data_IF_465974411809
#
_entry.id   IF_465974411809
#
_cell.length_a   1.000
_cell.length_b   1.000
_cell.length_c   1.000
_cell.angle_alpha   90.00
_cell.angle_beta   90.00
_cell.angle_gamma   90.00
#
_symmetry.space_group_name_H-M   'P 1'
#
loop_
_entity.id
_entity.type
_entity.pdbx_description
1 polymer ?
#
# COMPACT_ATOMS: atom_id res chain seq x y z
N UNK A 1 -5.11 13.52 -19.32
CA UNK A 1 -4.72 14.71 -19.25
C UNK A 1 -4.14 14.80 -17.84
N UNK A 2 -3.16 15.48 -17.49
CA UNK A 2 -2.30 15.94 -16.42
C UNK A 2 -3.20 17.28 -15.70
N UNK A 3 -3.42 17.38 -14.34
CA UNK A 3 -3.74 18.46 -14.00
C UNK A 3 -2.73 19.92 -13.78
N UNK A 4 -2.45 20.77 -14.86
CA UNK A 4 -1.82 21.41 -14.77
C UNK A 4 -1.51 22.68 -14.15
N UNK A 5 -2.61 23.16 -13.20
CA UNK A 5 -3.06 24.19 -13.17
C UNK A 5 -2.28 24.56 -12.06
N UNK A 6 -1.47 23.90 -11.03
CA UNK A 6 0.16 24.45 -9.96
C UNK A 6 1.05 23.77 -10.61
N UNK A 7 1.40 22.91 -11.57
CA UNK A 7 2.38 22.82 -11.84
C UNK A 7 3.72 23.55 -12.78
N UNK A 8 4.86 23.86 -12.53
CA UNK A 8 5.82 24.36 -13.42
C UNK A 8 6.21 23.93 -14.74
N UNK A 9 5.28 22.55 -15.01
CA UNK A 9 5.38 21.87 -16.22
C UNK A 9 4.28 21.54 -16.70
N UNK A 10 3.99 22.51 -17.72
CA UNK A 10 2.70 22.52 -18.44
C UNK A 10 2.57 21.45 -19.84
N UNK A 11 3.35 20.47 -19.64
CA UNK A 11 2.83 19.42 -20.55
C UNK A 11 1.49 18.74 -20.13
N UNK A 12 0.92 18.60 -21.20
CA UNK A 12 -0.68 17.94 -21.41
C UNK A 12 -0.71 16.74 -20.91
N UNK A 13 0.01 16.15 -20.88
CA UNK A 13 0.32 14.60 -20.53
C UNK A 13 1.29 14.25 -19.76
N UNK A 14 0.52 13.15 -18.86
CA UNK A 14 1.72 12.33 -18.03
C UNK A 14 2.47 11.29 -18.82
N UNK A 15 3.49 11.33 -18.22
CA UNK A 15 4.90 10.73 -18.30
C UNK A 15 5.19 9.62 -17.87
N UNK A 16 4.00 9.08 -17.03
CA UNK A 16 3.90 7.89 -16.18
C UNK A 16 2.26 6.90 -16.78
N UNK A 17 2.48 5.75 -16.58
CA UNK A 17 1.10 4.82 -16.63
C UNK A 17 1.49 4.31 -15.55
N UNK A 18 0.37 3.77 -14.03
CA UNK A 18 0.24 3.31 -13.34
C UNK A 18 -1.32 2.93 -13.16
N UNK A 19 -1.40 1.73 -11.93
CA UNK A 19 -2.27 1.21 -11.33
C UNK A 19 -2.53 0.96 -9.80
N UNK A 20 -3.25 1.07 -9.28
CA UNK A 20 -3.75 0.91 -8.21
C UNK A 20 -4.70 -0.45 -8.07
N UNK A 21 -4.36 -1.17 -7.02
CA UNK A 21 -4.69 -2.73 -6.84
C UNK A 21 -5.79 -2.43 -5.35
N UNK A 22 -6.65 -1.95 -4.93
CA UNK A 22 -7.03 -2.11 -3.93
C UNK A 22 -7.74 -3.40 -2.86
N UNK A 23 -8.03 -3.24 -1.94
CA UNK A 23 -9.02 -4.32 -1.35
C UNK A 23 -10.85 -3.94 -1.63
N UNK A 24 -11.12 -5.41 -2.96
CA UNK A 24 -12.88 -5.03 -3.47
C UNK A 24 -13.77 -4.21 -2.37
N UNK A 25 -13.70 -4.34 -1.25
CA UNK A 25 -14.77 -3.69 -0.45
C UNK A 25 -14.70 -2.40 -0.68
N UNK A 26 -13.04 -1.85 -0.35
CA UNK A 26 -13.10 -0.66 -0.02
C UNK A 26 -13.19 0.64 -1.60
N UNK A 27 -13.03 -0.47 -2.85
CA UNK A 27 -13.44 0.50 -4.14
C UNK A 27 -14.55 1.32 -4.08
N UNK A 28 -15.92 0.78 -3.39
CA UNK A 28 -16.96 1.70 -3.21
C UNK A 28 -16.83 2.74 -2.47
N UNK A 29 -15.96 2.95 -1.77
CA UNK A 29 -15.82 4.10 -0.89
C UNK A 29 -14.59 4.51 -1.08
N UNK A 30 -13.49 4.37 -2.38
CA UNK A 30 -12.73 5.25 -2.91
C UNK A 30 -13.47 6.45 -4.14
N UNK A 31 -15.30 5.29 -5.34
CA UNK A 31 -15.90 6.01 -5.37
C UNK A 31 -16.60 6.81 -5.17
N UNK A 32 -17.32 7.16 -4.02
CA UNK A 32 -18.25 7.72 -3.29
C UNK A 32 -17.26 9.14 -2.72
N UNK A 33 -16.05 9.18 -2.88
CA UNK A 33 -15.29 10.08 -1.95
C UNK A 33 -15.41 10.36 -0.37
N UNK A 34 -16.11 9.52 -0.22
CA UNK A 34 -16.41 9.16 1.43
C UNK A 34 -15.16 8.34 2.19
N UNK A 35 -13.79 7.98 1.61
CA UNK A 35 -12.92 7.58 1.72
C UNK A 35 -11.94 6.80 1.66
N UNK A 36 -11.37 6.19 1.94
CA UNK A 36 -10.12 5.62 2.57
C UNK A 36 -9.86 4.06 1.57
N UNK A 37 -9.39 4.34 0.62
CA UNK A 37 -9.22 3.21 -0.35
C UNK A 37 -8.68 2.01 0.76
N UNK A 38 -8.33 1.67 2.05
CA UNK A 38 -7.74 0.89 2.55
C UNK A 38 -6.30 0.54 1.83
N UNK A 39 -5.57 -0.09 2.26
CA UNK A 39 -4.24 -1.07 1.90
C UNK A 39 -4.39 -1.29 0.61
N UNK A 40 -3.47 -1.02 -0.51
CA UNK A 40 -3.26 -1.97 -1.29
C UNK A 40 -1.77 -2.66 -2.56
N UNK A 41 -2.09 -2.06 -3.73
CA UNK A 41 -0.96 -2.61 -4.12
C UNK A 41 -0.99 -1.49 -5.43
N UNK A 42 0.10 -0.88 -5.68
CA UNK A 42 0.48 -0.12 -6.67
C UNK A 42 1.79 -0.19 -7.52
N UNK A 43 1.57 -0.24 -8.99
CA UNK A 43 2.32 -0.40 -9.84
C UNK A 43 2.55 1.29 -11.11
N UNK A 44 4.06 1.32 -11.48
CA UNK A 44 4.19 2.59 -11.87
C UNK A 44 5.20 2.35 -13.13
N UNK A 45 5.42 2.79 -14.18
CA UNK A 45 6.22 3.00 -15.41
C UNK A 45 6.45 4.45 -15.57
N UNK A 46 7.52 5.02 -15.15
CA UNK A 46 8.17 6.24 -15.59
C UNK A 46 9.44 6.17 -15.86
N UNK A 47 9.63 7.38 -16.37
CA UNK A 47 11.12 7.59 -17.33
C UNK A 47 12.12 7.33 -16.36
N UNK A 48 11.77 7.81 -14.94
CA UNK A 48 13.03 7.90 -13.91
C UNK A 48 12.92 6.79 -12.84
N UNK A 49 11.42 6.24 -12.69
CA UNK A 49 10.85 5.51 -11.13
C UNK A 49 9.99 4.22 -11.69
N UNK A 50 10.17 3.11 -11.99
CA UNK A 50 9.41 1.80 -12.17
C UNK A 50 9.29 1.26 -10.99
N UNK A 51 8.15 0.84 -10.16
CA UNK A 51 7.62 0.55 -8.76
C UNK A 51 6.62 -0.25 -9.11
N UNK A 52 6.82 -1.15 -8.31
CA UNK A 52 5.49 -1.85 -7.08
C UNK A 52 5.65 -1.43 -6.16
N UNK A 53 4.58 -1.10 -5.60
CA UNK A 53 4.70 -0.62 -4.13
C UNK A 53 3.51 -1.22 -3.34
N UNK A 54 3.43 -1.44 -2.27
CA UNK A 54 1.86 -1.95 -1.29
C UNK A 54 2.08 -1.16 0.33
N UNK A 55 0.80 -1.24 0.32
CA UNK A 55 0.50 -0.46 1.57
C UNK A 55 -0.16 0.55 1.33
N UNK A 56 -0.37 1.78 2.26
CA UNK A 56 -1.24 2.74 2.39
C UNK A 56 -0.72 4.00 2.48
N UNK A 57 -1.16 4.94 1.40
CA UNK A 57 -0.18 6.08 1.34
C UNK A 57 -1.10 7.45 1.64
N UNK A 58 -0.61 8.19 2.53
CA UNK A 58 -1.34 9.61 3.02
C UNK A 58 -2.64 9.32 3.20
N UNK A 59 -3.06 8.52 4.14
CA UNK A 59 -4.77 7.49 4.78
C UNK A 59 -4.77 8.94 5.31
N UNK A 60 -6.27 9.04 5.03
CA UNK A 60 -7.13 10.67 5.86
C UNK A 60 -7.44 9.86 7.79
N UNK A 61 -7.10 11.34 7.98
CA UNK A 61 -6.89 11.64 9.60
C UNK A 61 -7.33 10.51 10.58
N UNK A 62 -8.98 9.99 10.16
CA UNK A 62 -9.54 8.61 11.38
C UNK A 62 -8.99 7.83 10.79
N UNK A 63 -8.45 7.23 9.43
CA UNK A 63 -8.19 5.98 9.10
C UNK A 63 -6.30 6.28 9.75
N UNK A 64 -5.64 7.42 9.79
CA UNK A 64 -4.45 7.48 10.10
C UNK A 64 -4.73 7.54 11.80
N UNK A 65 -5.38 8.17 12.60
CA UNK A 65 -5.68 7.62 13.79
C UNK A 65 -5.98 6.55 14.23
N UNK A 66 -6.81 5.56 13.77
CA UNK A 66 -7.13 4.40 14.17
C UNK A 66 -5.83 3.57 13.72
N UNK A 67 -5.08 3.63 12.79
CA UNK A 67 -3.61 2.74 12.66
C UNK A 67 -2.72 3.07 13.59
N UNK A 68 -2.73 4.30 14.27
CA UNK A 68 -1.88 4.60 15.38
C UNK A 68 -2.40 4.15 16.73
N UNK A 69 -3.62 4.41 17.03
CA UNK A 69 -3.97 3.15 18.23
C UNK A 69 -3.51 2.17 18.19
N UNK A 70 -4.05 1.31 16.93
CA UNK A 70 -3.71 0.06 16.81
C UNK A 70 -2.30 -0.22 16.75
N UNK A 71 -1.19 0.69 16.64
CA UNK A 71 0.04 0.63 17.07
C UNK A 71 0.80 0.70 18.30
N UNK A 72 -0.13 1.48 19.13
CA UNK A 72 0.11 2.23 20.48
C UNK A 72 -0.51 0.95 21.59
N UNK A 73 -1.40 0.45 20.74
CA UNK A 73 -2.01 -0.88 21.50
C UNK A 73 -0.90 -1.76 21.67
N UNK A 74 -0.69 -2.61 20.28
CA UNK A 74 0.21 -3.64 20.03
C UNK A 74 1.08 -2.91 18.84
N UNK A 75 1.99 -2.77 19.04
CA UNK A 75 3.07 -2.60 18.09
C UNK A 75 3.95 -4.00 17.61
N UNK A 76 3.75 -4.80 18.19
CA UNK A 76 4.48 -6.32 17.90
C UNK A 76 4.13 -6.37 16.82
N UNK A 77 2.60 -6.98 16.66
CA UNK A 77 2.41 -7.39 15.29
C UNK A 77 2.85 -6.68 14.40
N UNK A 78 3.01 -5.23 13.75
CA UNK A 78 3.52 -4.50 12.88
C UNK A 78 5.33 -4.88 13.00
N UNK A 79 5.59 -4.63 14.51
CA UNK A 79 7.79 -4.66 14.20
C UNK A 79 7.75 -6.90 13.98
N UNK A 80 6.73 -7.44 14.31
CA UNK A 80 6.92 -8.84 13.64
C UNK A 80 6.84 -8.95 11.95
N UNK A 81 6.04 -8.27 11.66
CA UNK A 81 5.85 -8.25 9.80
C UNK A 81 7.21 -7.55 8.90
N UNK A 82 7.87 -6.00 9.65
CA UNK A 82 8.81 -5.88 9.53
C UNK A 82 9.97 -6.52 9.36
N UNK A 83 10.04 -6.98 10.84
CA UNK A 83 11.31 -7.99 10.61
C UNK A 83 11.23 -8.87 10.40
N UNK A 84 10.22 -10.44 9.93
CA UNK A 84 10.44 -11.08 8.95
C UNK A 84 11.72 -10.83 7.97
N UNK A 85 12.15 -11.97 7.76
CA UNK A 85 13.65 -11.98 6.85
C UNK A 85 13.29 -11.61 5.70
N UNK A 86 12.09 -11.95 4.82
CA UNK A 86 11.37 -11.66 3.29
C UNK A 86 11.52 -10.30 3.35
N UNK A 87 10.80 -9.96 4.27
CA UNK A 87 10.22 -8.26 4.03
C UNK A 87 11.25 -7.88 4.05
N UNK A 88 12.52 -7.88 5.57
CA UNK A 88 13.39 -6.95 5.60
C UNK A 88 14.43 -6.72 4.53
N UNK A 89 15.07 -8.28 4.15
CA UNK A 89 15.75 -8.82 2.33
C UNK A 89 15.36 -7.99 1.48
N UNK A 90 13.54 -7.92 1.19
CA UNK A 90 12.88 -7.38 0.23
C UNK A 90 13.14 -5.45 0.34
N UNK A 91 12.70 -5.03 1.28
CA UNK A 91 12.47 -3.55 2.07
C UNK A 91 13.08 -2.82 2.29
N UNK A 92 13.72 -3.40 3.47
CA UNK A 92 14.69 -3.46 5.02
C UNK A 92 13.56 -2.38 6.06
N UNK A 93 13.09 -1.59 5.47
CA UNK A 93 11.69 -0.71 6.44
C UNK A 93 11.01 0.14 5.24
N UNK A 94 9.71 0.37 6.48
CA UNK A 94 8.87 1.58 5.73
C UNK A 94 9.37 2.70 5.10
N UNK A 95 8.60 3.47 3.42
CA UNK A 95 9.17 4.45 2.96
C UNK A 95 9.04 5.27 4.29
N UNK A 96 10.00 6.08 4.32
CA UNK A 96 10.28 7.42 5.45
C UNK A 96 9.93 8.74 4.58
N UNK A 97 9.15 8.97 3.00
CA UNK A 97 8.83 10.20 2.45
C UNK A 97 8.15 11.01 3.60
N UNK A 98 7.76 10.67 4.60
CA UNK A 98 6.51 11.29 5.01
C UNK A 98 6.50 10.90 6.54
N UNK A 99 7.35 11.27 7.02
CA UNK A 99 8.00 10.85 8.62
C UNK A 99 7.67 11.94 9.60
N UNK A 100 6.72 12.48 10.84
CA UNK A 100 7.29 13.30 11.78
C UNK A 100 8.38 13.38 12.25
N UNK A 101 9.05 14.80 12.49
CA UNK A 101 10.10 14.77 13.29
C UNK A 101 9.63 14.67 15.07
N UNK A 102 8.39 14.79 15.42
CA UNK A 102 8.36 14.42 16.79
C UNK A 102 6.98 13.44 16.75
N UNK A 103 6.67 13.27 18.25
CA UNK A 103 5.39 12.43 18.43
C UNK A 103 4.16 12.77 17.96
N UNK A 104 3.52 12.08 17.10
CA UNK A 104 1.99 12.76 16.96
C UNK A 104 0.58 13.25 17.95
N UNK A 105 0.40 14.24 18.29
CA UNK A 105 -0.43 15.25 19.43
C UNK A 105 -1.60 13.48 19.85
N UNK A 106 -1.19 13.70 20.99
CA UNK A 106 -2.13 12.39 21.29
C UNK A 106 -1.53 11.58 22.00
N UNK A 107 -0.02 11.12 21.45
CA UNK A 107 0.59 9.90 21.96
C UNK A 107 2.03 10.60 22.67
N UNK A 108 2.26 9.48 23.91
CA UNK A 108 3.48 10.25 24.49
C UNK A 108 4.66 9.65 23.66
N UNK A 109 5.72 10.91 23.57
CA UNK A 109 6.84 11.28 23.37
C UNK A 109 8.17 9.94 23.80
N UNK A 110 7.42 9.27 24.82
CA UNK A 110 8.33 8.62 25.25
C UNK A 110 7.81 7.00 24.73
N UNK A 111 6.39 6.74 24.21
CA UNK A 111 5.96 5.51 23.75
C UNK A 111 7.49 4.55 23.22
N UNK A 112 7.03 3.34 23.24
CA UNK A 112 8.24 2.34 22.88
C UNK A 112 7.96 1.82 21.49
N UNK A 113 6.90 2.27 20.78
CA UNK A 113 6.65 2.56 19.04
C UNK A 113 6.45 3.72 18.74
N UNK A 114 7.25 5.19 19.48
CA UNK A 114 6.97 6.18 18.78
C UNK A 114 7.40 6.56 17.56
N UNK A 115 8.60 5.69 17.08
CA UNK A 115 8.81 5.92 15.74
C UNK A 115 8.02 5.15 14.32
N UNK A 116 7.20 4.30 14.71
CA UNK A 116 5.97 3.93 14.25
C UNK A 116 4.78 4.75 13.99
N UNK A 117 4.84 5.22 15.19
CA UNK A 117 3.58 6.16 15.33
C UNK A 117 4.08 7.54 14.62
N UNK A 118 5.33 8.07 14.33
CA UNK A 118 5.74 8.94 13.48
C UNK A 118 5.43 8.69 12.22
N UNK A 119 4.56 7.99 11.32
CA UNK A 119 4.78 7.34 9.91
C UNK A 119 3.36 8.35 10.00
N UNK A 120 3.16 9.04 8.47
CA UNK A 120 2.32 9.17 7.92
C UNK A 120 1.71 8.56 6.91
N UNK A 121 2.60 7.42 6.32
CA UNK A 121 2.20 6.55 5.21
C UNK A 121 2.93 5.64 5.68
N UNK A 122 1.93 3.86 5.51
CA UNK A 122 2.63 2.47 5.94
C UNK A 122 3.06 2.03 4.51
N UNK A 123 3.71 2.55 3.59
CA UNK A 123 4.34 1.96 2.26
C UNK A 123 5.89 1.33 1.99
N UNK A 124 5.78 0.02 1.19
CA UNK A 124 6.84 -0.15 0.72
C UNK A 124 6.91 -0.50 -0.67
N UNK A 125 8.33 0.00 -1.30
CA UNK A 125 8.25 -0.15 -2.78
C UNK A 125 9.44 -1.26 -3.20
N UNK A 126 9.63 -1.66 -4.16
CA UNK A 126 10.47 -2.59 -5.08
C UNK A 126 11.14 -1.68 -6.47
N UNK A 127 11.90 -1.43 -7.11
CA UNK A 127 12.11 -0.92 -8.29
C UNK A 127 11.98 -2.12 -9.21
N UNK A 128 11.10 -1.69 -10.00
CA UNK A 128 11.62 -2.89 -11.37
C UNK A 128 12.59 -2.48 -12.20
N UNK A 129 13.40 -2.90 -12.62
CA UNK A 129 14.58 -3.25 -13.78
C UNK A 129 13.73 -3.10 -14.90
N UNK A 130 14.41 -2.48 -16.38
CA UNK A 130 13.65 -2.54 -17.50
C UNK A 130 13.84 -4.16 -18.02
N UNK A 131 15.11 -4.48 -17.97
CA UNK A 131 14.60 -6.27 -17.91
C UNK A 131 13.79 -6.84 -17.34
N UNK A 132 12.98 -6.76 -16.57
CA UNK A 132 11.70 -6.87 -15.07
C UNK A 132 10.93 -6.33 -16.40
N UNK A 133 10.61 -4.84 -16.67
CA UNK A 133 9.53 -4.35 -17.47
C UNK A 133 9.50 -5.09 -19.27
N UNK A 134 10.31 -5.46 -19.93
CA UNK A 134 9.91 -5.94 -21.08
C UNK A 134 10.21 -7.69 -20.77
N UNK A 135 10.30 -8.18 -19.76
CA UNK A 135 9.73 -9.45 -19.59
C UNK A 135 8.33 -9.97 -20.25
N UNK A 136 7.80 -10.91 -20.57
CA UNK A 136 6.52 -11.42 -20.90
C UNK A 136 6.37 -12.14 -19.61
N UNK A 137 7.01 -12.44 -18.37
CA UNK A 137 6.81 -12.89 -17.30
C UNK A 137 6.53 -11.78 -16.25
N UNK A 138 6.58 -10.69 -16.83
CA UNK A 138 5.97 -9.12 -15.56
C UNK A 138 5.24 -9.28 -14.71
N UNK A 139 3.98 -10.20 -15.17
CA UNK A 139 2.35 -9.85 -14.12
C UNK A 139 3.21 -11.46 -13.43
N UNK A 140 3.77 -12.17 -13.07
CA UNK A 140 4.52 -13.11 -11.76
C UNK A 140 5.65 -12.23 -10.97
N UNK A 141 5.94 -11.39 -12.13
CA UNK A 141 7.35 -10.70 -11.44
C UNK A 141 6.67 -9.78 -10.19
N UNK A 142 5.41 -8.72 -10.80
CA UNK A 142 5.01 -8.71 -9.65
C UNK A 142 4.05 -9.12 -8.67
N UNK A 143 3.77 -10.47 -8.86
CA UNK A 143 3.05 -11.11 -8.23
C UNK A 143 3.86 -11.24 -7.09
N UNK A 144 5.14 -12.00 -7.11
CA UNK A 144 5.80 -12.22 -6.60
C UNK A 144 6.61 -10.84 -5.45
N UNK A 145 6.61 -10.22 -5.68
CA UNK A 145 6.64 -8.65 -5.13
C UNK A 145 5.68 -8.22 -4.37
N UNK A 146 4.26 -7.88 -4.87
CA UNK A 146 3.55 -8.42 -3.96
C UNK A 146 3.02 -9.10 -3.07
N UNK A 147 2.87 -10.32 -3.37
CA UNK A 147 3.00 -11.22 -2.36
C UNK A 147 4.20 -11.13 -0.56
N UNK A 148 5.34 -10.36 -0.83
CA UNK A 148 6.13 -10.18 0.06
C UNK A 148 6.17 -9.12 1.30
N UNK A 149 4.64 -8.16 -0.09
CA UNK A 149 4.14 -6.81 0.59
C UNK A 149 3.05 -7.15 1.26
N UNK A 150 2.39 -8.43 1.06
CA UNK A 150 0.61 -9.04 1.38
C UNK A 150 0.64 -9.01 2.75
N UNK A 151 1.70 -9.32 4.05
CA UNK A 151 1.45 -9.41 5.30
C UNK A 151 0.81 -7.91 5.88
N UNK A 152 1.62 -7.05 5.07
CA UNK A 152 1.53 -5.32 5.86
C UNK A 152 0.01 -5.40 5.22
N UNK A 153 0.10 -5.23 3.72
CA UNK A 153 -1.31 -4.49 3.66
C UNK A 153 -2.81 -5.43 4.29
N UNK A 154 -2.32 -6.74 4.57
CA UNK A 154 -3.89 -7.27 5.46
C UNK A 154 -3.43 -6.98 6.60
N UNK A 155 -2.54 -6.39 7.23
CA UNK A 155 -2.71 -5.70 8.43
C UNK A 155 -3.01 -4.48 8.66
N UNK A 156 -2.77 -4.07 7.74
CA UNK A 156 -3.96 -2.55 7.86
C UNK A 156 -4.97 -2.32 6.97
N UNK A 157 -5.58 -3.27 6.47
CA UNK A 157 -7.11 -3.89 5.83
C UNK A 157 -7.40 -4.35 7.32
N UNK A 158 -6.93 -4.93 7.85
CA UNK A 158 -7.65 -5.95 8.84
C UNK A 158 -8.08 -4.75 9.26
N UNK A 159 -7.21 -3.89 10.20
CA UNK A 159 -7.44 -2.56 10.97
C UNK A 159 -8.56 -1.46 11.06
N UNK A 160 -8.28 -1.50 9.34
CA UNK A 160 -9.51 -0.38 8.53
C UNK A 160 -10.61 -0.87 8.46
N UNK A 161 -10.94 -2.45 9.39
CA UNK A 161 -12.41 -3.07 9.18
C UNK A 161 -12.49 -3.56 7.94
N UNK A 162 -11.44 -4.06 7.00
CA UNK A 162 -11.53 -4.79 5.63
C UNK A 162 -11.19 -5.89 5.89
N UNK A 163 -11.54 -6.89 5.81
CA UNK A 163 -11.21 -8.39 6.25
C UNK A 163 -10.61 -9.02 4.79
N UNK A 164 -9.79 -9.77 5.29
CA UNK A 164 -9.07 -11.17 3.74
C UNK A 164 -10.41 -11.38 3.50
N UNK A 165 -10.61 -11.50 1.67
CA UNK A 165 -11.47 -11.93 1.33
C UNK A 165 -10.53 -13.45 1.53
N UNK A 166 -11.83 -14.34 1.74
CA UNK A 166 -11.49 -15.92 1.36
C UNK A 166 -12.29 -16.00 -0.28
N UNK A 167 -11.18 -16.60 -0.91
CA UNK A 167 -10.94 -17.32 -1.70
C UNK A 167 -12.28 -18.05 -2.44
N UNK A 168 -13.53 -17.94 -2.29
CA UNK A 168 -14.74 -18.55 -3.32
C UNK A 168 -14.04 -18.76 -4.52
N UNK A 169 -13.81 -19.61 -5.12
CA UNK A 169 -13.33 -20.32 -6.61
C UNK A 169 -15.12 -20.22 -6.71
N UNK A 170 -15.39 -19.64 -6.98
CA UNK A 170 -16.55 -19.54 -8.27
C UNK A 170 -16.66 -20.67 -9.36
N UNK A 171 -17.03 -22.07 -8.51
CA UNK A 171 -17.07 -22.99 -9.81
C UNK A 171 -18.00 -22.34 -10.61
N UNK A 172 -17.75 -22.14 -11.97
CA UNK A 172 -18.46 -21.82 -13.17
C UNK A 172 -18.78 -22.98 -13.30
N UNK A 173 -20.30 -23.12 -12.88
CA UNK A 173 -21.46 -24.26 -12.91
C UNK A 173 -21.57 -24.55 -14.84
N UNK A 174 -21.17 -25.44 -14.91
CA UNK A 174 -21.62 -26.14 -16.05
C UNK A 174 -23.03 -26.00 -16.56
N UNK A 175 -23.20 -24.47 -17.32
CA UNK A 175 -24.46 -24.78 -17.45
C UNK A 175 -24.93 -26.21 -18.45
N UNK A 176 -25.33 -26.96 -18.37
CA UNK A 176 -25.71 -28.26 -19.22
C UNK A 176 -26.42 -27.92 -20.63
N UNK A 177 -26.23 -28.19 -21.94
CA UNK A 177 -26.78 -28.23 -22.72
C UNK A 177 -28.09 -28.84 -22.49
N UNK A 178 -29.54 -28.30 -22.77
CA UNK A 178 -30.14 -29.28 -23.58
C UNK A 178 -31.38 -28.43 -24.97
#
# INVERSE_FOLDING_TARGET
YRDVRFSKDKSPYKTDAAAWFYHRDAWHAVCTAAVHGGAGFYFQIAPKENIVAGGIWMPPGEALKTLRLAIANNHEELRAILKAPAFRRAFGALSDEAVLKRAPVGFDPEHPAVDLLRYKSFTVSQDLTEAELLSPKLPDICAKKDATMLPLVRWLNRLLGLPPHSRRLRRAGAAGRR
#
